data_IF_699544864113
#
_entry.id   IF_699544864113
#
_cell.length_a   1.000
_cell.length_b   1.000
_cell.length_c   1.000
_cell.angle_alpha   90.00
_cell.angle_beta   90.00
_cell.angle_gamma   90.00
#
_symmetry.space_group_name_H-M   'P 1'
#
loop_
_entity.id
_entity.type
_entity.pdbx_description
1 polymer ?
#
# COMPACT_ATOMS: atom_id res chain seq x y z
N UNK A 1 15.79 0.62 17.12
CA UNK A 1 16.52 1.75 16.51
C UNK A 1 15.92 1.14 14.32
N UNK A 2 14.71 1.08 14.44
CA UNK A 2 14.52 0.26 13.18
C UNK A 2 13.87 1.12 12.30
N UNK A 3 12.99 1.73 12.76
CA UNK A 3 12.39 3.00 12.14
C UNK A 3 12.77 4.23 10.95
N UNK A 4 14.06 4.61 12.16
CA UNK A 4 15.20 5.41 11.16
C UNK A 4 15.59 5.19 10.13
N UNK A 5 15.25 3.63 9.71
CA UNK A 5 15.91 3.11 8.32
C UNK A 5 15.41 3.71 7.07
N UNK A 6 13.76 4.26 7.35
CA UNK A 6 13.10 4.39 6.73
C UNK A 6 13.52 6.58 6.25
N UNK A 7 14.25 6.78 6.87
CA UNK A 7 14.84 8.44 6.81
C UNK A 7 15.34 8.59 5.59
N UNK A 8 15.22 9.53 4.71
CA UNK A 8 15.70 9.48 3.81
C UNK A 8 15.01 9.88 2.25
N UNK A 9 15.20 10.75 1.46
CA UNK A 9 14.78 10.78 0.02
C UNK A 9 14.84 9.41 -0.82
N UNK A 10 13.80 8.69 -1.42
CA UNK A 10 13.69 8.06 -2.75
C UNK A 10 12.84 8.37 -3.51
N UNK A 11 13.74 8.45 -5.10
CA UNK A 11 13.34 8.28 -5.94
C UNK A 11 12.19 7.37 -6.90
N UNK A 12 11.16 8.15 -7.57
CA UNK A 12 10.03 6.05 -7.96
C UNK A 12 10.84 6.16 -9.05
N UNK A 13 10.95 5.00 -8.92
CA UNK A 13 11.62 3.89 -10.04
C UNK A 13 10.84 3.27 -10.78
N UNK A 14 9.95 2.48 -10.54
CA UNK A 14 8.84 2.07 -10.99
C UNK A 14 7.54 1.78 -10.31
N UNK A 15 6.49 1.48 -11.25
CA UNK A 15 4.69 1.54 -10.80
C UNK A 15 4.07 0.56 -11.85
N UNK A 16 3.19 -0.49 -10.76
CA UNK A 16 2.42 -1.11 -11.62
C UNK A 16 1.29 -1.00 -11.12
N UNK A 17 0.19 -1.29 -11.82
CA UNK A 17 -1.29 -0.66 -11.32
C UNK A 17 -1.59 0.36 -10.98
N UNK A 18 -0.63 1.51 -11.61
CA UNK A 18 -1.13 2.70 -10.58
C UNK A 18 -1.87 3.28 -11.42
N UNK A 19 -2.18 3.01 -12.73
CA UNK A 19 -2.82 3.78 -13.74
C UNK A 19 -4.78 3.29 -13.48
N UNK A 20 -4.58 2.17 -13.23
CA UNK A 20 -6.16 1.60 -13.12
C UNK A 20 -6.22 2.30 -11.46
N UNK A 21 -5.34 2.11 -10.43
CA UNK A 21 -5.49 2.93 -9.05
C UNK A 21 -6.19 4.33 -9.31
N UNK A 22 -5.53 4.96 -10.57
CA UNK A 22 -5.99 6.46 -10.31
C UNK A 22 -7.52 6.61 -11.16
N UNK A 23 -7.66 5.16 -12.26
CA UNK A 23 -9.10 5.15 -12.94
C UNK A 23 -10.18 5.15 -12.17
N UNK A 24 -9.80 4.09 -10.81
CA UNK A 24 -10.77 3.73 -9.51
C UNK A 24 -10.66 5.22 -8.96
N UNK A 25 -9.74 5.86 -8.47
CA UNK A 25 -10.08 7.30 -7.97
C UNK A 25 -10.66 8.07 -8.44
N UNK A 26 -10.64 7.98 -10.22
CA UNK A 26 -12.01 8.65 -10.81
C UNK A 26 -11.54 9.88 -11.63
N UNK A 27 -9.51 9.77 -11.84
CA UNK A 27 -8.76 10.43 -13.20
C UNK A 27 -9.00 10.39 -14.07
N UNK A 28 -9.39 11.75 -15.28
CA UNK A 28 -9.53 11.59 -16.06
C UNK A 28 -8.19 10.90 -17.36
N UNK A 29 -8.60 10.37 -18.45
CA UNK A 29 -7.60 9.86 -18.98
C UNK A 29 -6.01 10.24 -19.36
N UNK A 30 -6.05 11.47 -19.32
CA UNK A 30 -4.67 12.53 -19.58
C UNK A 30 -3.82 13.00 -18.46
N UNK A 31 -4.72 13.01 -17.45
CA UNK A 31 -3.96 13.44 -16.12
C UNK A 31 -3.73 11.85 -15.48
N UNK A 32 -4.19 10.48 -15.67
CA UNK A 32 -3.81 9.22 -15.37
C UNK A 32 -2.62 8.59 -16.24
N UNK A 33 -1.95 8.85 -17.36
CA UNK A 33 -0.55 9.01 -18.12
C UNK A 33 0.05 9.94 -17.57
N UNK A 34 0.06 11.19 -16.89
CA UNK A 34 0.77 12.25 -16.91
C UNK A 34 1.32 11.81 -15.44
N UNK A 35 0.45 11.02 -14.69
CA UNK A 35 0.51 10.78 -13.55
C UNK A 35 1.48 9.90 -13.10
N UNK A 36 1.96 8.51 -14.30
CA UNK A 36 2.09 7.69 -14.27
C UNK A 36 3.81 7.69 -14.76
N UNK A 37 3.74 8.46 -15.52
CA UNK A 37 5.27 8.81 -16.12
C UNK A 37 6.27 9.86 -15.49
N UNK A 38 5.20 10.48 -13.96
CA UNK A 38 5.62 11.51 -13.70
C UNK A 38 6.72 11.18 -12.63
N UNK A 39 8.12 12.15 -12.35
CA UNK A 39 8.87 11.49 -11.43
C UNK A 39 8.08 12.28 -10.19
N UNK A 40 8.06 10.91 -9.13
CA UNK A 40 7.61 11.50 -7.63
C UNK A 40 9.10 11.08 -6.76
N UNK A 41 9.51 11.87 -6.16
CA UNK A 41 10.70 11.61 -4.84
C UNK A 41 10.13 12.07 -3.65
N UNK A 42 10.37 11.05 -2.86
CA UNK A 42 9.13 11.03 -1.36
C UNK A 42 10.16 11.05 0.03
N UNK A 43 10.40 11.89 0.73
CA UNK A 43 11.34 12.69 1.68
C UNK A 43 10.81 12.03 2.81
N UNK A 44 11.02 11.04 3.33
CA UNK A 44 10.58 10.53 4.71
C UNK A 44 11.49 11.43 6.18
N UNK A 45 11.03 11.56 7.04
CA UNK A 45 11.59 12.19 7.76
C UNK A 45 10.86 11.59 9.11
N UNK A 46 11.78 10.92 9.92
CA UNK A 46 11.00 10.13 11.44
C UNK A 46 11.93 10.78 12.83
N UNK A 47 11.47 11.42 13.44
CA UNK A 47 11.69 12.17 14.53
C UNK A 47 11.02 11.43 15.95
N UNK A 48 11.21 10.49 15.89
CA UNK A 48 11.07 9.50 17.16
C UNK A 48 9.02 9.25 16.74
N UNK A 49 8.08 10.08 17.57
CA UNK A 49 7.07 9.93 17.60
C UNK A 49 6.59 11.05 16.36
N UNK A 50 6.94 11.80 15.97
CA UNK A 50 6.34 12.36 14.81
C UNK A 50 7.51 12.45 13.78
N UNK A 51 6.61 12.26 12.38
CA UNK A 51 6.84 11.79 11.05
C UNK A 51 6.18 12.51 10.03
N UNK A 52 7.25 12.84 9.00
CA UNK A 52 7.09 13.81 8.56
C UNK A 52 7.75 13.10 7.35
N UNK A 53 6.26 12.96 6.14
CA UNK A 53 6.22 12.67 4.76
C UNK A 53 5.84 13.12 3.70
N UNK A 54 6.98 14.08 3.10
CA UNK A 54 7.03 14.78 1.92
C UNK A 54 7.09 14.11 0.40
N UNK A 55 5.68 14.49 -0.24
CA UNK A 55 5.84 13.77 -1.70
C UNK A 55 6.24 15.18 -2.58
N UNK A 56 7.00 15.15 -3.02
CA UNK A 56 7.68 16.29 -4.49
C UNK A 56 7.41 15.74 -5.55
N UNK A 57 6.92 16.37 -6.64
CA UNK A 57 6.29 16.63 -7.61
C UNK A 57 6.85 17.47 -8.33
N UNK A 58 6.57 17.14 -9.67
CA UNK A 58 7.16 18.48 -11.42
C UNK A 58 5.77 19.08 -10.77
N UNK A 59 4.32 18.58 -10.40
CA UNK A 59 3.64 19.53 -10.21
C UNK A 59 3.06 20.20 -9.00
N UNK A 60 3.34 19.32 -8.05
CA UNK A 60 3.07 19.75 -6.64
C UNK A 60 3.70 18.86 -5.50
N UNK A 61 4.14 20.11 -4.59
CA UNK A 61 4.67 19.65 -3.40
C UNK A 61 3.71 19.00 -2.38
N UNK A 62 3.39 18.12 -1.61
CA UNK A 62 2.74 17.81 -0.47
C UNK A 62 3.34 17.13 0.79
N UNK A 63 3.48 17.97 2.04
CA UNK A 63 3.92 17.38 3.79
C UNK A 63 2.70 17.23 4.37
N UNK A 64 2.86 16.00 4.95
CA UNK A 64 2.06 15.73 5.68
C UNK A 64 3.21 15.04 6.95
N UNK A 65 2.18 15.60 8.06
CA UNK A 65 3.08 15.69 9.37
C UNK A 65 2.01 14.70 10.33
N UNK A 66 2.26 13.58 10.35
CA UNK A 66 1.47 12.67 11.34
C UNK A 66 2.20 11.92 12.16
N UNK A 67 1.82 11.49 13.91
CA UNK A 67 2.08 10.64 14.93
C UNK A 67 1.47 8.76 14.58
N UNK A 68 2.35 8.58 14.75
CA UNK A 68 2.13 6.74 14.98
C UNK A 68 1.39 6.36 15.56
N UNK A 69 -0.13 5.70 15.98
CA UNK A 69 -0.65 4.83 16.01
C UNK A 69 -2.04 5.58 16.72
N UNK A 70 -1.76 7.53 16.26
CA UNK A 70 -3.02 8.14 16.17
C UNK A 70 -4.02 8.31 14.76
N UNK A 71 -5.13 9.12 15.04
CA UNK A 71 -6.28 9.20 14.15
C UNK A 71 -5.92 10.65 13.50
N UNK A 72 -6.03 10.77 12.72
CA UNK A 72 -5.92 12.35 12.14
C UNK A 72 -6.89 12.32 10.67
N UNK A 73 -7.83 13.25 10.51
CA UNK A 73 -8.74 13.80 9.30
C UNK A 73 -7.64 14.15 8.30
N UNK A 74 -7.46 13.14 7.28
CA UNK A 74 -6.49 13.91 6.23
C UNK A 74 -7.81 14.54 5.16
N UNK A 75 -7.30 15.51 4.78
CA UNK A 75 -7.97 16.06 3.21
C UNK A 75 -7.40 15.46 1.95
N UNK A 76 -7.85 14.54 0.93
CA UNK A 76 -6.75 13.96 0.12
C UNK A 76 -7.13 15.92 -0.90
N UNK A 77 -6.29 15.69 -1.88
CA UNK A 77 -5.98 16.77 -2.99
C UNK A 77 -7.73 16.96 -3.60
N UNK A 78 -8.52 16.21 -3.76
CA UNK A 78 -9.89 16.19 -4.63
C UNK A 78 -10.82 16.14 -3.72
N UNK A 79 -10.33 16.95 -2.37
CA UNK A 79 -11.38 17.39 -1.55
C UNK A 79 -12.26 16.54 -0.40
N UNK A 80 -11.70 15.32 -0.97
CA UNK A 80 -12.30 14.05 0.00
C UNK A 80 -11.78 13.90 1.27
N UNK A 81 -12.26 14.01 2.48
CA UNK A 81 -12.25 13.39 3.48
C UNK A 81 -11.65 11.97 4.34
N UNK A 82 -10.61 12.05 5.11
CA UNK A 82 -10.58 10.08 5.39
C UNK A 82 -10.20 10.05 6.68
N UNK A 83 -10.39 9.35 7.56
CA UNK A 83 -9.66 9.15 8.83
C UNK A 83 -8.52 8.12 8.68
N UNK A 84 -7.24 8.80 8.67
CA UNK A 84 -6.18 8.23 8.93
C UNK A 84 -5.58 7.94 10.08
N UNK A 85 -5.18 6.55 10.07
CA UNK A 85 -4.74 6.21 11.06
C UNK A 85 -3.19 5.60 10.23
N UNK A 86 -2.10 5.91 11.13
CA UNK A 86 -0.91 5.15 10.31
C UNK A 86 0.10 4.27 11.73
N UNK A 87 -0.05 3.00 11.45
CA UNK A 87 1.09 2.46 12.45
C UNK A 87 2.64 1.88 11.83
N UNK A 88 3.23 1.46 12.71
CA UNK A 88 4.50 0.45 12.38
C UNK A 88 4.40 -0.63 13.24
N UNK A 89 4.56 -1.52 12.49
CA UNK A 89 4.64 -2.45 12.91
C UNK A 89 5.85 -3.79 12.19
N UNK A 90 6.61 -4.16 13.16
CA UNK A 90 8.14 -4.58 13.01
C UNK A 90 7.81 -6.47 12.59
N UNK A 91 6.88 -6.77 11.99
CA UNK A 91 6.82 -8.42 11.52
C UNK A 91 5.75 -8.44 10.83
N UNK A 92 5.43 -9.16 9.51
CA UNK A 92 4.09 -9.57 8.42
C UNK A 92 2.80 -8.67 8.71
N UNK A 93 2.44 -7.94 8.01
CA UNK A 93 1.02 -7.48 7.20
C UNK A 93 1.15 -8.37 6.93
N UNK A 94 -0.23 -9.07 6.94
CA UNK A 94 -0.81 -9.84 5.83
C UNK A 94 -1.48 -8.59 4.79
N UNK A 95 -0.88 -8.01 3.74
CA UNK A 95 -0.99 -7.00 3.10
C UNK A 95 -2.09 -8.09 2.10
N UNK A 96 -3.39 -8.25 2.18
CA UNK A 96 -4.19 -9.11 1.20
C UNK A 96 -5.77 -9.13 2.20
N UNK A 97 -6.55 -8.55 1.39
CA UNK A 97 -8.11 -9.14 1.43
C UNK A 97 -7.74 -10.46 1.23
N UNK A 98 -8.71 -11.63 1.96
CA UNK A 98 -8.70 -12.65 1.32
C UNK A 98 -8.94 -13.09 0.05
N UNK A 99 -7.62 -13.47 -0.88
CA UNK A 99 -8.42 -13.80 -2.06
C UNK A 99 -8.86 -15.40 -1.81
N UNK A 100 -10.31 -15.66 -2.22
CA UNK A 100 -10.97 -16.53 -2.49
C UNK A 100 -10.49 -16.94 -3.58
N UNK A 101 -9.36 -17.95 -4.12
CA UNK A 101 -9.05 -18.56 -5.01
C UNK A 101 -9.48 -20.11 -5.30
N UNK A 102 -10.34 -20.24 -6.28
CA UNK A 102 -11.12 -21.71 -5.73
C UNK A 102 -10.61 -22.22 -6.98
N UNK A 103 -9.56 -23.19 -6.72
CA UNK A 103 -8.55 -24.22 -7.60
C UNK A 103 -9.76 -25.14 -7.73
N UNK A 104 -9.59 -26.06 -9.08
CA UNK A 104 -10.68 -27.19 -9.18
C UNK A 104 -9.52 -28.45 -8.78
N UNK A 105 -10.14 -29.30 -7.55
CA UNK A 105 -9.43 -30.28 -7.06
C UNK A 105 -9.12 -31.22 -7.98
N UNK A 106 -8.49 -31.95 -7.68
CA UNK A 106 -8.30 -33.54 -8.31
C UNK A 106 -8.96 -34.70 -8.42
N UNK A 107 -9.34 -35.19 -9.35
CA UNK A 107 -10.07 -36.07 -9.18
C UNK A 107 -9.85 -37.52 -8.49
N UNK A 108 -10.33 -37.62 -7.02
CA UNK A 108 -10.18 -38.55 -6.34
C UNK A 108 -11.43 -39.95 -6.94
N UNK A 109 -11.33 -41.05 -7.07
CA UNK A 109 -11.96 -42.62 -7.57
C UNK A 109 -12.90 -42.47 -6.61
N UNK A 110 -14.30 -42.85 -7.11
CA UNK A 110 -15.28 -42.67 -6.40
C UNK A 110 -15.89 -43.74 -5.29
N UNK A 111 -16.52 -43.37 -4.51
CA UNK A 111 -17.36 -44.19 -3.59
C UNK A 111 -18.66 -43.70 -3.78
N UNK A 112 -19.62 -44.49 -4.35
CA UNK A 112 -21.24 -44.09 -4.73
C UNK A 112 -21.65 -43.07 -3.85
N UNK A 113 -22.33 -41.77 -3.84
CA UNK A 113 -22.99 -40.81 -2.81
C UNK A 113 -22.99 -39.72 -3.09
N UNK A 114 -23.44 -38.39 -3.12
CA UNK A 114 -23.49 -37.38 -3.10
C UNK A 114 -23.54 -36.48 -2.00
N UNK A 115 -22.19 -36.70 -0.92
CA UNK A 115 -21.86 -35.48 -0.23
C UNK A 115 -20.87 -34.48 0.33
N UNK A 116 -21.11 -33.45 0.56
CA UNK A 116 -20.24 -31.98 0.23
C UNK A 116 -19.10 -31.85 0.68
N UNK A 117 -17.95 -31.81 -0.37
CA UNK A 117 -16.39 -31.73 0.22
C UNK A 117 -16.49 -30.48 1.38
N UNK A 118 -15.73 -31.38 2.14
CA UNK A 118 -14.81 -30.60 3.18
C UNK A 118 -13.22 -30.38 2.64
N UNK A 119 -12.94 -29.37 2.54
CA UNK A 119 -12.05 -28.61 2.11
C UNK A 119 -10.60 -27.89 3.29
N UNK A 120 -9.83 -28.71 3.64
CA UNK A 120 -8.90 -28.18 4.06
C UNK A 120 -7.75 -27.04 3.68
N UNK A 121 -7.65 -25.97 4.29
CA UNK A 121 -6.91 -24.55 4.40
C UNK A 121 -5.26 -25.01 4.27
N UNK A 122 -4.68 -24.72 3.72
CA UNK A 122 -3.35 -24.30 4.11
C UNK A 122 -2.86 -23.14 3.32
N UNK A 123 -2.38 -21.75 3.75
CA UNK A 123 -1.77 -20.76 3.72
C UNK A 123 -0.39 -21.13 2.96
N UNK A 124 0.24 -20.98 2.18
CA UNK A 124 1.38 -20.61 1.31
C UNK A 124 1.89 -18.89 1.59
N UNK A 125 2.55 -18.82 2.91
CA UNK A 125 3.40 -17.51 2.67
C UNK A 125 4.64 -17.55 2.40
N UNK A 126 5.57 -16.83 1.40
CA UNK A 126 6.27 -16.64 1.36
C UNK A 126 7.34 -15.55 2.15
N UNK A 127 7.62 -15.84 3.36
CA UNK A 127 8.43 -15.24 4.92
C UNK A 127 9.48 -14.24 3.72
N UNK A 128 8.62 -13.05 3.41
CA UNK A 128 9.94 -12.15 3.13
C UNK A 128 10.57 -11.53 4.62
N UNK A 129 11.99 -12.25 4.74
CA UNK A 129 13.43 -11.56 5.66
C UNK A 129 12.24 -10.31 6.10
N UNK A 130 12.61 -9.84 7.72
CA UNK A 130 12.86 -8.69 8.81
C UNK A 130 12.28 -7.55 8.04
N UNK A 131 11.35 -7.23 7.12
CA UNK A 131 10.79 -6.33 6.72
C UNK A 131 9.77 -5.31 7.80
N UNK A 132 10.43 -4.11 8.35
CA UNK A 132 9.74 -3.16 9.08
C UNK A 132 8.86 -2.61 7.80
N UNK A 133 7.53 -2.50 8.31
CA UNK A 133 6.31 -2.09 7.67
C UNK A 133 5.28 -0.59 8.24
N UNK A 134 5.48 0.12 7.69
CA UNK A 134 4.53 1.04 7.89
C UNK A 134 2.85 1.23 7.02
N UNK A 135 1.81 0.74 7.81
CA UNK A 135 0.87 0.67 7.30
C UNK A 135 -0.28 1.95 7.63
N UNK A 136 -0.47 2.95 6.49
CA UNK A 136 -1.37 3.65 6.23
C UNK A 136 -3.00 3.66 5.91
N UNK A 137 -3.19 3.12 6.74
CA UNK A 137 -5.67 3.04 6.74
C UNK A 137 -5.76 4.40 6.88
N UNK A 138 -6.58 4.45 5.53
CA UNK A 138 -7.45 5.77 5.24
C UNK A 138 -8.78 4.66 5.32
N UNK A 139 -9.66 5.36 6.07
CA UNK A 139 -11.03 4.81 6.24
C UNK A 139 -12.18 5.80 5.82
N UNK A 140 -13.24 5.76 4.82
CA UNK A 140 -13.88 6.33 3.75
C UNK A 140 -15.00 6.77 4.98
N UNK A 141 -14.97 8.47 5.41
CA UNK A 141 -15.72 8.70 5.78
C UNK A 141 -17.18 9.63 4.83
N UNK A 142 -17.34 8.81 4.10
CA UNK A 142 -18.28 9.26 3.40
C UNK A 142 -18.45 7.53 2.21
N UNK A 143 -20.08 6.96 2.39
CA UNK A 143 -20.03 5.56 2.41
C UNK A 143 -19.94 5.50 0.57
N UNK A 144 -19.92 6.60 -0.21
CA UNK A 144 -19.93 6.53 -1.69
C UNK A 144 -18.32 6.50 -1.93
N UNK A 145 -17.38 6.66 -0.94
CA UNK A 145 -15.67 6.47 -1.11
C UNK A 145 -15.00 5.08 -0.75
N UNK A 146 -14.23 4.68 -0.73
CA UNK A 146 -13.75 3.18 -1.30
C UNK A 146 -12.77 3.59 -0.08
N UNK A 147 -12.50 2.17 0.96
CA UNK A 147 -11.17 2.42 1.73
C UNK A 147 -9.75 2.22 0.92
N UNK A 148 -8.77 2.64 1.78
CA UNK A 148 -7.97 2.52 1.09
C UNK A 148 -6.59 2.50 2.48
N UNK A 149 -5.62 1.26 1.48
CA UNK A 149 -4.55 0.95 2.59
C UNK A 149 -3.69 0.88 1.78
N UNK A 150 -2.26 2.44 2.09
CA UNK A 150 -1.31 2.03 1.91
C UNK A 150 0.19 1.41 2.85
N UNK A 151 0.16 0.25 2.49
CA UNK A 151 1.62 0.05 2.99
C UNK A 151 2.98 0.13 2.15
N UNK A 152 3.59 0.35 3.33
CA UNK A 152 4.98 1.22 3.06
C UNK A 152 5.91 0.32 3.27
N UNK A 153 7.41 -0.70 2.86
CA UNK A 153 7.96 -1.68 3.49
C UNK A 153 9.52 -1.33 2.64
N UNK A 154 10.38 -1.60 3.61
CA UNK A 154 11.75 -1.58 2.71
C UNK A 154 12.25 -3.52 2.10
N UNK A 155 12.42 -3.06 0.85
CA UNK A 155 12.66 -4.43 0.74
C UNK A 155 14.46 -4.55 1.27
N UNK A 156 14.96 -3.62 1.04
CA UNK A 156 16.54 -3.64 1.37
C UNK A 156 16.94 -2.20 1.88
N UNK A 157 17.83 -1.51 2.30
CA UNK A 157 18.51 -0.60 2.91
C UNK A 157 18.27 0.75 1.97
N UNK A 158 17.95 0.59 0.34
CA UNK A 158 17.94 1.65 -0.58
C UNK A 158 16.43 1.32 -1.22
N UNK A 159 15.74 0.25 -1.01
CA UNK A 159 14.99 0.05 -1.86
C UNK A 159 13.22 0.35 -1.20
N UNK A 160 12.42 1.25 -1.14
CA UNK A 160 11.59 0.99 -0.69
C UNK A 160 10.03 1.11 -1.96
N UNK A 161 9.61 -0.16 -0.91
CA UNK A 161 8.38 -0.39 -1.57
C UNK A 161 6.61 -0.02 -1.18
N UNK A 162 5.96 0.67 -2.03
CA UNK A 162 4.84 1.38 -1.67
C UNK A 162 3.67 0.50 -2.12
N UNK A 163 2.55 0.15 -1.49
CA UNK A 163 1.86 -1.08 -1.92
C UNK A 163 0.38 -0.28 -1.17
N UNK A 164 -0.73 -0.19 -2.73
CA UNK A 164 -1.75 0.91 -2.50
C UNK A 164 -2.81 0.05 -2.96
N UNK A 165 -3.98 -0.43 -1.77
CA UNK A 165 -4.78 -1.47 -1.96
C UNK A 165 -6.30 -0.45 -1.61
N UNK A 166 -7.07 0.04 -3.18
CA UNK A 166 -8.28 1.03 -2.84
C UNK A 166 -9.20 0.04 -3.56
N UNK A 167 -10.39 -0.55 -3.03
CA UNK A 167 -10.80 -1.57 -2.60
C UNK A 167 -10.37 -2.65 -3.50
N UNK A 168 -10.96 -3.04 -5.22
CA UNK A 168 -10.50 -4.69 -5.64
C UNK A 168 -9.54 -4.30 -6.11
N UNK A 169 -8.58 -3.21 -5.96
CA UNK A 169 -7.18 -2.37 -7.18
C UNK A 169 -5.69 -2.18 -6.22
N UNK A 170 -4.96 -3.13 -6.50
CA UNK A 170 -3.92 -3.05 -6.26
C UNK A 170 -3.14 -2.86 -6.87
N UNK A 171 -2.48 -1.73 -6.50
CA UNK A 171 -1.16 -0.81 -6.89
C UNK A 171 0.29 -0.86 -6.69
N UNK A 172 1.34 -0.96 -7.09
CA UNK A 172 2.71 -1.38 -6.35
C UNK A 172 3.72 -0.10 -7.21
N UNK A 173 4.17 0.65 -5.69
CA UNK A 173 5.39 1.50 -6.36
C UNK A 173 6.73 0.99 -5.95
N UNK A 174 8.00 0.92 -6.60
CA UNK A 174 9.17 1.17 -6.23
C UNK A 174 9.95 2.04 -5.87
N UNK A 175 10.38 2.90 -5.21
CA UNK A 175 11.20 4.00 -5.17
C UNK A 175 12.73 3.51 -5.00
N UNK A 176 13.49 3.79 -5.24
CA UNK A 176 15.36 4.04 -4.96
C UNK A 176 15.84 4.71 -4.18
N UNK A 177 16.88 4.81 -3.17
CA UNK A 177 16.91 5.75 -2.47
C UNK A 177 18.23 6.76 -2.91
N UNK A 178 17.88 8.22 -2.91
CA UNK A 178 18.93 9.07 -3.72
C UNK A 178 19.72 9.18 -2.63
N UNK A 179 21.07 8.88 -3.01
CA UNK A 179 22.48 8.80 -2.25
C UNK A 179 22.86 10.54 -2.77
N UNK A 180 23.24 10.98 -1.78
CA UNK A 180 23.80 12.09 -2.09
C UNK A 180 25.21 12.45 -2.11
#
# INVERSE_FOLDING_TARGET
MSAQKFNGRFLCHSSENFEEYLKECGFGYFLRKAAVNMSVTLDIRNQGKRWTITQESTFKTISQEFELDKEFEETTADGRKFMTLVTFTPNTVQVGSPVKTIRPGRPRPAPSGPMPFCGSYREKFDIISTAFILIQRQRKIKDTDKDCLITRYLEDDDTLVIVIEYGSVTAKRIFKRIRS
#
